data_IF_182738273865
#
_entry.id   IF_182738273865
#
_cell.length_a   1.000
_cell.length_b   1.000
_cell.length_c   1.000
_cell.angle_alpha   90.00
_cell.angle_beta   90.00
_cell.angle_gamma   90.00
#
_symmetry.space_group_name_H-M   'P 1'
#
loop_
_entity.id
_entity.type
_entity.pdbx_description
1 polymer ?
#
# COMPACT_ATOMS: atom_id res chain seq x y z
N UNK A 1 -12.78 -15.76 38.55
CA UNK A 1 -11.98 -15.75 37.33
C UNK A 1 -11.32 -17.01 37.32
N UNK A 2 -11.19 -18.17 36.22
CA UNK A 2 -10.56 -19.52 36.51
C UNK A 2 -9.23 -19.23 36.04
N UNK A 3 -8.27 -20.40 37.06
CA UNK A 3 -7.04 -20.18 36.90
C UNK A 3 -6.49 -20.32 35.12
N UNK A 4 -7.12 -20.60 33.97
CA UNK A 4 -6.96 -20.53 33.03
C UNK A 4 -6.48 -18.86 32.24
N UNK A 5 -7.24 -18.44 32.87
CA UNK A 5 -7.54 -16.86 32.16
C UNK A 5 -5.85 -16.22 32.93
N UNK A 6 -5.71 -16.67 34.24
CA UNK A 6 -4.49 -15.89 34.40
C UNK A 6 -3.32 -16.30 33.96
N UNK A 7 -3.19 -17.89 33.47
CA UNK A 7 -2.20 -18.66 32.94
C UNK A 7 -2.18 -17.31 31.86
N UNK A 8 -3.37 -18.05 31.01
CA UNK A 8 -3.21 -17.18 29.45
C UNK A 8 -2.62 -15.70 29.61
N UNK A 9 -3.29 -14.89 30.25
CA UNK A 9 -2.80 -13.94 30.58
C UNK A 9 -1.27 -13.72 30.82
N UNK A 10 -0.73 -14.36 31.57
CA UNK A 10 0.78 -14.23 32.24
C UNK A 10 1.51 -14.73 30.77
N UNK A 11 1.06 -15.92 29.85
CA UNK A 11 1.77 -15.93 29.01
C UNK A 11 1.95 -14.91 27.55
N UNK A 12 0.80 -14.13 27.33
CA UNK A 12 0.56 -13.28 26.75
C UNK A 12 1.11 -11.82 27.31
N UNK A 13 1.34 -11.61 28.22
CA UNK A 13 2.39 -10.45 28.90
C UNK A 13 3.17 -9.75 28.35
N UNK A 14 4.22 -10.86 28.50
CA UNK A 14 5.60 -10.53 27.57
C UNK A 14 5.07 -10.27 25.98
N UNK A 15 4.98 -10.70 25.51
CA UNK A 15 4.18 -10.67 23.92
C UNK A 15 3.87 -8.95 23.67
N UNK A 16 2.73 -8.81 24.87
CA UNK A 16 1.80 -8.12 24.87
C UNK A 16 3.00 -6.42 24.75
N UNK A 17 3.56 -6.80 25.87
CA UNK A 17 4.60 -5.97 26.68
C UNK A 17 5.73 -4.87 25.31
N UNK A 18 6.21 -6.34 24.96
CA UNK A 18 7.46 -6.27 24.16
C UNK A 18 7.05 -5.13 22.82
N UNK A 19 5.25 -5.92 21.89
CA UNK A 19 5.01 -5.41 20.81
C UNK A 19 4.56 -3.86 21.75
N UNK A 20 3.90 -3.94 22.73
CA UNK A 20 3.73 -1.90 23.18
C UNK A 20 4.63 -0.85 23.35
N UNK A 21 6.20 -1.78 23.57
CA UNK A 21 6.74 -1.00 23.73
C UNK A 21 7.81 -0.49 22.28
N UNK A 22 7.86 -1.51 21.85
CA UNK A 22 8.09 -1.68 20.13
C UNK A 22 7.47 -0.54 19.20
N UNK A 23 6.21 -0.74 19.62
CA UNK A 23 5.86 0.04 18.69
C UNK A 23 4.86 1.43 19.10
N UNK A 24 4.73 1.66 20.71
CA UNK A 24 3.75 2.25 21.27
C UNK A 24 5.29 3.73 21.42
N UNK A 25 6.32 3.38 21.36
CA UNK A 25 7.24 4.08 22.00
C UNK A 25 7.95 5.29 20.62
N UNK A 26 8.21 4.50 19.73
CA UNK A 26 8.27 5.25 18.15
C UNK A 26 7.23 6.35 18.05
N UNK A 27 6.06 5.68 18.30
CA UNK A 27 5.01 6.52 17.66
C UNK A 27 4.78 7.55 18.83
N UNK A 28 4.89 7.70 19.57
CA UNK A 28 4.95 8.21 20.85
C UNK A 28 6.59 9.41 20.68
N UNK A 29 7.43 9.50 20.21
CA UNK A 29 8.55 10.36 19.92
C UNK A 29 8.09 11.09 19.01
N UNK A 30 7.31 10.28 17.91
CA UNK A 30 6.75 10.95 16.80
C UNK A 30 6.37 12.47 17.14
N UNK A 31 5.06 11.86 17.89
CA UNK A 31 3.89 12.54 18.32
C UNK A 31 4.59 13.34 19.17
N UNK A 32 5.70 13.27 20.22
CA UNK A 32 6.24 14.79 21.12
C UNK A 32 7.31 15.18 19.87
N UNK A 33 7.79 15.30 18.45
CA UNK A 33 8.21 16.04 17.78
C UNK A 33 7.26 16.92 17.02
N UNK A 34 6.09 15.97 16.80
CA UNK A 34 5.61 17.03 15.71
C UNK A 34 4.92 18.22 16.57
N UNK A 35 4.62 18.10 17.75
CA UNK A 35 4.36 19.74 18.68
C UNK A 35 5.47 20.21 18.89
N UNK A 36 6.66 20.05 18.60
CA UNK A 36 8.19 20.05 19.16
C UNK A 36 8.20 21.52 18.07
N UNK A 37 9.03 23.02 18.15
CA UNK A 37 9.81 24.15 17.65
C UNK A 37 10.35 23.80 16.78
N UNK A 38 11.09 24.51 15.27
CA UNK A 38 12.52 24.10 14.99
C UNK A 38 13.39 25.03 15.16
N UNK A 39 14.45 24.78 15.71
CA UNK A 39 15.51 24.75 16.11
C UNK A 39 16.80 24.84 14.76
N UNK A 40 16.75 26.63 14.45
CA UNK A 40 17.84 26.90 13.06
C UNK A 40 19.02 26.63 13.34
N UNK A 41 19.59 26.67 14.71
CA UNK A 41 21.25 26.49 15.17
C UNK A 41 21.43 24.57 15.64
N UNK A 42 20.71 23.81 15.76
CA UNK A 42 20.83 22.76 15.94
C UNK A 42 19.64 21.93 15.58
N UNK A 43 19.46 21.03 14.72
CA UNK A 43 19.13 20.24 13.73
C UNK A 43 18.05 19.27 15.23
N UNK A 44 17.54 19.79 15.92
CA UNK A 44 16.78 19.21 17.05
C UNK A 44 15.83 19.91 17.19
N UNK A 45 14.42 19.17 17.50
CA UNK A 45 13.06 19.46 18.04
C UNK A 45 13.29 19.97 19.54
N UNK A 46 13.00 20.89 19.93
CA UNK A 46 13.19 22.01 20.94
C UNK A 46 11.68 22.45 21.77
N UNK A 47 11.45 22.32 22.95
CA UNK A 47 10.56 23.02 23.42
C UNK A 47 10.28 24.60 23.62
N UNK A 48 9.43 25.49 23.09
CA UNK A 48 8.20 25.15 23.94
C UNK A 48 7.50 24.43 22.65
N UNK A 49 6.32 23.74 22.97
CA UNK A 49 5.33 22.96 22.26
C UNK A 49 4.27 23.99 21.50
N UNK A 50 4.17 23.66 20.43
CA UNK A 50 3.16 24.73 19.79
C UNK A 50 2.92 23.36 18.59
N UNK A 51 2.16 23.90 18.12
CA UNK A 51 1.01 23.39 16.90
C UNK A 51 1.19 24.11 15.71
N UNK A 52 2.07 24.93 15.37
CA UNK A 52 2.96 25.51 14.35
C UNK A 52 2.64 24.39 13.12
N UNK A 53 3.81 23.32 13.82
CA UNK A 53 3.43 22.82 12.30
C UNK A 53 3.01 22.00 11.79
N UNK A 54 1.79 21.50 12.56
CA UNK A 54 0.74 21.06 12.09
C UNK A 54 -0.47 22.52 11.06
N UNK A 55 -0.33 23.47 10.94
CA UNK A 55 -0.70 24.63 10.72
C UNK A 55 0.37 24.59 9.27
N UNK A 56 1.37 24.37 9.38
CA UNK A 56 2.25 24.13 8.07
C UNK A 56 1.85 23.37 7.30
N UNK A 57 1.56 21.83 7.82
CA UNK A 57 1.56 20.78 7.06
C UNK A 57 0.53 20.66 6.80
N UNK A 58 -0.87 21.57 7.24
CA UNK A 58 -1.80 22.13 6.54
C UNK A 58 -2.23 23.23 5.64
N UNK A 59 -1.01 23.85 5.01
CA UNK A 59 -1.10 24.91 3.86
C UNK A 59 -1.02 24.29 3.02
N UNK A 60 -2.57 25.16 2.15
CA UNK A 60 -2.68 24.88 0.98
C UNK A 60 -1.84 24.56 -0.53
N UNK A 61 -0.32 24.71 -0.26
CA UNK A 61 0.68 23.88 -1.05
C UNK A 61 0.89 22.79 -0.73
N UNK A 62 0.59 21.62 -0.11
CA UNK A 62 0.67 20.79 0.28
C UNK A 62 -0.53 19.80 0.21
N UNK A 63 -1.80 20.25 -0.44
CA UNK A 63 -2.75 19.89 -0.67
C UNK A 63 -3.35 19.27 -2.35
N UNK A 64 -2.34 19.44 -3.31
CA UNK A 64 -1.98 18.75 -4.22
C UNK A 64 -1.44 17.84 -4.12
N UNK A 65 -0.36 17.38 -3.26
CA UNK A 65 0.61 16.12 -3.13
C UNK A 65 -0.26 15.26 -2.30
N UNK A 66 -1.23 15.84 -0.98
CA UNK A 66 -1.65 14.79 -0.60
C UNK A 66 -2.84 13.97 -1.36
N UNK A 67 -3.42 14.92 -2.13
CA UNK A 67 -4.46 14.62 -3.42
C UNK A 67 -3.73 13.30 -4.38
N UNK A 68 -2.73 14.01 -4.73
CA UNK A 68 -1.64 13.04 -5.57
C UNK A 68 -1.24 11.52 -4.93
N UNK A 69 -1.39 11.54 -3.84
CA UNK A 69 -0.53 10.46 -3.07
C UNK A 69 -1.85 9.52 -2.82
N UNK A 70 -3.25 10.07 -2.66
CA UNK A 70 -4.58 9.23 -2.59
C UNK A 70 -4.79 8.88 -3.86
N UNK A 71 -4.50 9.31 -5.17
CA UNK A 71 -4.59 9.15 -6.68
C UNK A 71 -3.70 8.11 -7.14
N UNK A 72 -2.30 8.05 -6.28
CA UNK A 72 -1.32 7.00 -6.44
C UNK A 72 -1.93 5.74 -5.69
N UNK A 73 -2.34 5.78 -4.31
CA UNK A 73 -2.60 4.64 -3.86
C UNK A 73 -4.17 4.09 -3.95
N UNK A 74 -4.99 4.79 -4.53
CA UNK A 74 -6.24 4.07 -5.42
C UNK A 74 -5.73 3.56 -6.61
N UNK A 75 -5.24 4.23 -7.57
CA UNK A 75 -4.71 3.93 -8.67
C UNK A 75 -4.11 2.24 -8.33
N UNK A 76 -2.69 2.47 -7.65
CA UNK A 76 -2.54 1.09 -7.29
C UNK A 76 -2.95 -0.21 -6.91
N UNK A 77 -3.97 0.35 -5.88
CA UNK A 77 -4.87 -0.78 -5.75
C UNK A 77 -6.08 -1.15 -6.54
N UNK A 78 -6.32 -0.32 -7.86
CA UNK A 78 -7.28 -0.92 -8.75
C UNK A 78 -6.13 -1.88 -9.72
N UNK A 79 -5.00 -0.95 -9.86
CA UNK A 79 -4.37 -1.96 -11.21
C UNK A 79 -3.91 -3.38 -10.21
N UNK A 80 -3.72 -3.21 -8.91
CA UNK A 80 -2.93 -4.67 -7.71
C UNK A 80 -4.64 -5.33 -8.10
N UNK A 81 -6.08 -5.35 -7.82
CA UNK A 81 -6.83 -5.65 -8.09
C UNK A 81 -7.02 -6.54 -9.52
N UNK A 82 -7.20 -5.73 -10.64
CA UNK A 82 -7.10 -5.87 -11.89
C UNK A 82 -6.66 -7.44 -12.51
N UNK A 83 -4.66 -7.01 -12.14
CA UNK A 83 -3.95 -7.86 -12.30
C UNK A 83 -3.84 -9.08 -11.12
N UNK A 84 -4.38 -8.87 -9.76
CA UNK A 84 -4.39 -10.05 -9.09
C UNK A 84 -5.50 -10.52 -9.05
N UNK A 85 -6.92 -10.17 -9.36
CA UNK A 85 -7.91 -11.29 -9.32
C UNK A 85 -7.91 -12.27 -10.12
N UNK A 86 -7.56 -12.08 -11.83
CA UNK A 86 -7.58 -13.32 -12.61
C UNK A 86 -6.41 -14.30 -12.12
N UNK A 87 -5.14 -13.68 -11.85
CA UNK A 87 -4.16 -14.70 -11.55
C UNK A 87 -4.73 -15.34 -10.10
N UNK A 88 -5.23 -14.56 -8.96
CA UNK A 88 -5.80 -15.56 -7.83
C UNK A 88 -6.54 -16.89 -7.85
N UNK A 89 -7.67 -16.07 -8.94
CA UNK A 89 -8.67 -17.05 -9.36
C UNK A 89 -8.46 -17.90 -10.32
N UNK A 90 -7.14 -17.74 -10.94
CA UNK A 90 -6.90 -19.15 -11.50
C UNK A 90 -5.74 -19.81 -10.64
N UNK A 91 -5.35 -19.52 -10.12
CA UNK A 91 -4.82 -20.39 -9.18
C UNK A 91 -5.24 -21.14 -8.24
N UNK A 92 -6.47 -20.35 -8.13
CA UNK A 92 -7.61 -21.28 -7.09
C UNK A 92 -8.17 -22.86 -7.53
N UNK A 93 -8.49 -22.14 -9.20
CA UNK A 93 -9.19 -22.85 -9.69
C UNK A 93 -8.56 -24.24 -10.74
N UNK A 94 -7.75 -23.77 -11.45
CA UNK A 94 -7.06 -24.66 -12.08
C UNK A 94 -5.29 -25.30 -11.49
N UNK A 95 -4.95 -24.38 -10.21
CA UNK A 95 -3.86 -24.59 -9.80
C UNK A 95 -3.60 -26.21 -9.55
N UNK A 96 -4.46 -27.42 -9.03
CA UNK A 96 -4.80 -28.34 -8.68
C UNK A 96 -2.80 -28.49 -7.91
N UNK A 97 -2.50 -29.56 -8.38
CA UNK A 97 -0.79 -29.90 -7.80
C UNK A 97 0.16 -28.59 -7.89
N UNK A 98 -0.19 -27.59 -8.37
CA UNK A 98 1.03 -26.83 -8.97
C UNK A 98 0.51 -25.73 -8.15
N UNK A 99 -0.55 -25.50 -7.61
CA UNK A 99 -1.16 -24.06 -6.83
C UNK A 99 0.21 -23.55 -5.89
N UNK A 100 0.75 -24.46 -5.19
CA UNK A 100 1.87 -23.74 -4.47
C UNK A 100 3.14 -23.61 -5.13
N UNK A 101 3.38 -23.89 -6.46
CA UNK A 101 4.62 -23.95 -7.10
C UNK A 101 4.29 -22.54 -7.52
N UNK A 102 2.45 -22.12 -8.06
CA UNK A 102 2.18 -20.76 -8.44
C UNK A 102 2.21 -19.67 -8.02
N UNK A 103 1.85 -20.02 -6.27
CA UNK A 103 2.13 -19.09 -5.50
C UNK A 103 3.40 -18.66 -5.15
N UNK A 104 4.16 -19.42 -4.50
CA UNK A 104 5.45 -19.34 -4.50
C UNK A 104 5.89 -18.27 -5.71
N UNK A 105 5.97 -19.34 -7.10
CA UNK A 105 6.36 -17.84 -8.05
C UNK A 105 5.48 -16.39 -7.86
N UNK A 106 4.80 -16.24 -7.47
CA UNK A 106 4.19 -14.46 -6.98
C UNK A 106 5.26 -14.18 -6.24
N UNK A 107 5.80 -14.81 -5.23
CA UNK A 107 6.19 -14.07 -3.91
C UNK A 107 8.41 -14.65 -3.94
N UNK A 108 8.33 -15.32 -4.95
CA UNK A 108 9.75 -14.94 -5.03
C UNK A 108 10.56 -13.99 -4.91
N UNK A 109 10.06 -12.96 -5.90
CA UNK A 109 10.45 -12.02 -6.72
C UNK A 109 10.76 -10.42 -5.24
N UNK A 110 9.78 -10.92 -4.09
CA UNK A 110 9.54 -10.09 -2.94
C UNK A 110 10.88 -10.63 -1.74
N UNK A 111 11.59 -11.51 -2.37
CA UNK A 111 12.48 -12.53 -1.50
C UNK A 111 13.76 -11.41 -1.84
N UNK A 112 14.04 -10.33 -2.80
CA UNK A 112 15.28 -9.46 -3.57
C UNK A 112 14.58 -8.11 -2.68
N UNK A 113 15.79 -7.43 -2.70
CA UNK A 113 15.39 -6.09 -1.96
C UNK A 113 14.32 -5.21 -2.89
N UNK A 114 13.80 -4.51 -2.05
CA UNK A 114 12.79 -3.57 -2.72
C UNK A 114 13.50 -2.51 -3.56
N UNK A 115 14.72 -1.75 -2.58
CA UNK A 115 15.68 -0.78 -3.72
C UNK A 115 15.78 -1.50 -4.85
N UNK A 116 16.72 -2.58 -4.94
CA UNK A 116 17.00 -3.50 -5.80
C UNK A 116 15.96 -3.04 -7.03
N UNK A 117 14.98 -4.16 -6.88
CA UNK A 117 13.88 -3.96 -8.01
C UNK A 117 13.71 -2.67 -8.32
N UNK A 118 13.10 -1.59 -7.51
CA UNK A 118 13.09 0.09 -8.41
C UNK A 118 13.90 0.40 -8.74
N UNK A 119 15.46 -0.01 -8.44
CA UNK A 119 16.67 0.19 -9.25
C UNK A 119 16.24 -0.43 -11.05
N UNK A 120 16.38 -1.31 -11.40
CA UNK A 120 15.86 -2.25 -12.17
C UNK A 120 14.62 -1.78 -12.64
N UNK A 121 13.83 -1.34 -12.22
CA UNK A 121 12.67 -0.70 -13.16
C UNK A 121 13.32 0.88 -13.38
N UNK A 122 14.00 1.47 -12.79
CA UNK A 122 14.27 2.44 -13.35
C UNK A 122 15.36 2.61 -14.49
N UNK A 123 16.15 1.38 -14.81
CA UNK A 123 16.76 1.30 -15.41
C UNK A 123 15.78 0.56 -16.68
N UNK A 124 14.52 -0.06 -16.74
CA UNK A 124 14.43 -0.38 -17.56
C UNK A 124 13.56 1.04 -18.38
N UNK A 125 12.79 1.61 -17.48
CA UNK A 125 12.26 3.05 -17.75
C UNK A 125 12.63 3.84 -18.35
N UNK A 126 14.00 3.88 -18.69
CA UNK A 126 14.82 4.76 -18.92
C UNK A 126 14.57 5.05 -20.37
N UNK A 127 15.07 5.98 -20.68
CA UNK A 127 15.27 6.87 -22.26
C UNK A 127 15.76 5.29 -22.92
N UNK A 128 17.04 4.72 -22.90
CA UNK A 128 17.74 3.99 -23.42
C UNK A 128 17.42 2.56 -22.83
N UNK A 129 16.11 2.69 -21.82
CA UNK A 129 15.83 1.75 -21.37
C UNK A 129 15.38 0.50 -22.09
N UNK A 130 15.37 -0.72 -21.80
CA UNK A 130 14.53 -1.71 -22.50
C UNK A 130 13.35 -1.66 -22.92
N UNK A 131 11.98 -1.45 -22.35
CA UNK A 131 10.67 -0.97 -22.63
C UNK A 131 10.85 0.03 -23.64
N UNK A 132 11.55 0.98 -23.43
CA UNK A 132 11.30 2.23 -24.67
C UNK A 132 12.50 1.98 -26.02
N UNK A 133 13.23 0.23 -26.11
CA UNK A 133 14.09 0.08 -26.96
C UNK A 133 12.74 -0.78 -27.38
N UNK A 134 12.00 -1.98 -27.04
CA UNK A 134 11.10 -2.67 -27.44
C UNK A 134 9.50 -2.01 -27.93
N UNK A 135 9.27 -0.76 -27.34
CA UNK A 135 7.79 -0.03 -28.23
C UNK A 135 8.58 0.67 -28.93
N UNK A 136 10.20 1.09 -29.27
CA UNK A 136 10.87 1.85 -30.59
C UNK A 136 9.80 1.02 -31.40
N UNK A 137 10.31 -0.64 -31.57
CA UNK A 137 10.21 -1.12 -32.65
C UNK A 137 8.46 -1.51 -33.39
N UNK A 138 7.24 -0.70 -32.55
CA UNK A 138 6.34 -0.56 -32.61
C UNK A 138 5.55 0.95 -32.97
N UNK A 139 6.70 2.12 -32.70
CA UNK A 139 6.46 3.28 -33.32
C UNK A 139 6.20 3.92 -31.68
N UNK A 140 5.94 2.84 -30.50
CA UNK A 140 5.60 3.56 -29.51
C UNK A 140 6.71 3.98 -28.49
N UNK A 141 8.18 4.33 -28.58
CA UNK A 141 9.02 5.05 -28.18
C UNK A 141 8.36 6.32 -27.79
N UNK A 142 9.32 6.86 -26.49
CA UNK A 142 9.17 8.15 -25.65
C UNK A 142 10.34 8.71 -26.15
N UNK A 143 10.61 9.91 -26.09
CA UNK A 143 11.69 10.76 -25.79
C UNK A 143 11.39 11.10 -24.53
N UNK A 144 12.99 10.42 -23.94
CA UNK A 144 13.39 10.33 -23.00
C UNK A 144 12.58 9.24 -21.99
N UNK A 145 12.12 8.46 -22.81
CA UNK A 145 11.54 7.37 -22.10
C UNK A 145 10.76 6.98 -20.67
N UNK A 146 9.78 6.25 -20.10
CA UNK A 146 8.51 6.61 -19.41
C UNK A 146 8.83 6.23 -18.25
N UNK A 147 10.33 6.86 -18.00
CA UNK A 147 10.43 7.29 -16.46
C UNK A 147 10.35 8.93 -16.51
N UNK A 148 10.30 9.27 -14.64
CA UNK A 148 9.72 10.49 -14.53
C UNK A 148 7.79 10.82 -15.10
N UNK A 149 6.96 9.92 -14.73
CA UNK A 149 6.01 9.99 -14.92
C UNK A 149 4.96 9.17 -14.08
N UNK A 150 3.74 9.49 -13.92
CA UNK A 150 2.85 9.34 -13.31
C UNK A 150 2.65 8.08 -13.71
N UNK A 151 2.70 7.44 -14.79
CA UNK A 151 2.99 5.95 -14.95
C UNK A 151 3.96 5.02 -14.63
N UNK A 152 5.51 5.03 -14.69
CA UNK A 152 6.34 4.66 -13.91
C UNK A 152 5.97 4.60 -12.97
N UNK A 153 5.13 5.71 -11.53
CA UNK A 153 5.18 5.32 -10.31
C UNK A 153 4.19 4.74 -10.06
N UNK A 154 3.09 4.88 -10.92
CA UNK A 154 1.90 3.29 -10.64
C UNK A 154 2.47 1.88 -10.99
N UNK A 155 2.90 1.80 -12.03
CA UNK A 155 3.57 0.64 -12.74
C UNK A 155 4.37 0.71 -11.31
N UNK A 156 5.90 1.39 -10.55
CA UNK A 156 6.61 0.58 -9.81
C UNK A 156 5.64 0.03 -8.48
N UNK A 157 4.84 0.92 -8.12
CA UNK A 157 3.63 0.81 -6.80
C UNK A 157 3.23 -0.86 -7.08
N UNK A 158 2.61 -0.77 -8.29
CA UNK A 158 1.73 -2.08 -8.46
C UNK A 158 2.52 -3.34 -8.67
N UNK A 159 3.52 -3.33 -9.04
CA UNK A 159 4.72 -4.66 -8.91
C UNK A 159 5.19 -4.70 -7.48
N UNK A 160 5.52 -3.52 -6.74
CA UNK A 160 5.72 -3.37 -5.10
C UNK A 160 4.76 -4.08 -4.60
N UNK A 161 3.41 -3.84 -5.14
CA UNK A 161 1.83 -4.77 -3.93
C UNK A 161 1.53 -5.53 -4.28
N UNK A 162 1.72 -6.16 -5.71
CA UNK A 162 0.68 -6.99 -6.32
C UNK A 162 0.73 -8.04 -5.29
N UNK A 163 1.60 -8.90 -4.94
CA UNK A 163 1.31 -10.36 -3.80
C UNK A 163 0.31 -9.88 -2.41
N UNK A 164 0.50 -8.41 -2.15
CA UNK A 164 -0.23 -8.23 -0.94
C UNK A 164 -1.79 -8.57 -1.19
N UNK A 165 -1.98 -8.36 -2.34
CA UNK A 165 -3.25 -8.14 -2.91
C UNK A 165 -3.50 -9.46 -3.59
N UNK A 166 -2.74 -10.85 -4.09
CA UNK A 166 -2.58 -12.03 -4.34
C UNK A 166 -3.35 -12.52 -3.47
N UNK A 167 -2.41 -12.63 -2.14
CA UNK A 167 -2.48 -13.81 -1.73
C UNK A 167 -3.78 -13.65 -0.71
N UNK A 168 -4.80 -12.38 -0.17
CA UNK A 168 -6.04 -12.57 0.37
C UNK A 168 -7.18 -12.85 -0.79
N UNK A 169 -6.83 -12.28 -2.11
CA UNK A 169 -8.09 -12.93 -3.16
C UNK A 169 -7.85 -14.29 -3.19
N UNK A 170 -6.73 -14.79 -3.23
CA UNK A 170 -6.25 -16.00 -3.56
C UNK A 170 -7.31 -17.46 -2.46
N UNK A 171 -6.90 -16.74 -0.90
CA UNK A 171 -7.51 -17.11 -0.31
C UNK A 171 -9.04 -17.16 0.02
N UNK A 172 -9.63 -15.88 -0.31
CA UNK A 172 -11.18 -16.27 -0.40
C UNK A 172 -11.74 -16.53 -1.74
N UNK A 173 -10.87 -16.89 -2.63
CA UNK A 173 -11.45 -17.59 -4.25
C UNK A 173 -11.20 -19.44 -3.79
N UNK A 174 -10.14 -19.54 -2.92
CA UNK A 174 -9.96 -20.95 -2.79
C UNK A 174 -10.85 -21.56 -2.17
N UNK A 175 -11.50 -20.92 -0.82
CA UNK A 175 -12.87 -21.24 -0.23
C UNK A 175 -14.38 -20.77 -0.60
N UNK A 176 -14.06 -20.26 -1.96
CA UNK A 176 -15.58 -20.40 -2.71
C UNK A 176 -15.99 -21.20 -3.87
N UNK A 177 -17.52 -21.45 -3.40
CA UNK A 177 -17.63 -22.69 -4.46
C UNK A 177 -18.00 -22.51 -5.45
N UNK A 178 -17.11 -22.91 -6.21
CA UNK A 178 -17.08 -22.84 -7.96
C UNK A 178 -18.67 -23.24 -8.44
N UNK A 179 -19.44 -24.39 -7.57
CA UNK A 179 -20.56 -24.83 -8.03
C UNK A 179 -21.87 -23.77 -8.15
N UNK A 180 -21.30 -22.41 -7.51
CA UNK A 180 -22.33 -21.41 -7.64
C UNK A 180 -22.28 -20.81 -8.71
N UNK A 181 -21.22 -20.96 -9.36
CA UNK A 181 -20.74 -20.47 -10.70
C UNK A 181 -21.30 -20.88 -11.90
N UNK A 182 -21.49 -22.24 -12.14
CA UNK A 182 -22.04 -23.26 -12.96
C UNK A 182 -23.71 -23.50 -12.68
N UNK A 183 -24.40 -23.25 -11.35
CA UNK A 183 -25.41 -22.98 -11.20
C UNK A 183 -26.21 -21.92 -11.76
N UNK A 184 -25.58 -20.92 -11.79
CA UNK A 184 -25.54 -19.30 -12.42
C UNK A 184 -25.66 -19.54 -13.99
N UNK A 185 -25.34 -20.45 -14.49
CA UNK A 185 -25.01 -20.74 -16.09
C UNK A 185 -26.01 -21.24 -16.65
N UNK A 186 -26.81 -22.69 -15.66
CA UNK A 186 -27.79 -23.06 -15.46
C UNK A 186 -29.17 -22.22 -15.75
N UNK A 187 -29.24 -21.27 -14.61
CA UNK A 187 -30.09 -20.06 -14.60
C UNK A 187 -30.13 -18.64 -15.71
N UNK A 188 -29.18 -19.09 -16.69
CA UNK A 188 -29.27 -18.11 -18.19
C UNK A 188 -28.86 -17.49 -17.55
N UNK A 189 -27.83 -17.08 -16.69
CA UNK A 189 -27.06 -15.76 -16.16
C UNK A 189 -25.84 -16.00 -17.12
N UNK A 190 -25.44 -14.66 -18.07
CA UNK A 190 -24.33 -14.20 -18.56
C UNK A 190 -22.81 -13.89 -17.71
N UNK A 191 -21.92 -14.30 -18.30
CA UNK A 191 -20.69 -14.19 -17.85
C UNK A 191 -20.60 -13.12 -16.68
N UNK A 192 -20.93 -11.79 -16.99
CA UNK A 192 -20.39 -10.19 -16.66
C UNK A 192 -21.75 -10.62 -15.33
N UNK A 193 -22.99 -11.11 -15.29
CA UNK A 193 -24.07 -11.08 -14.50
C UNK A 193 -23.65 -11.93 -13.25
N UNK A 194 -22.98 -12.91 -13.89
CA UNK A 194 -22.52 -14.12 -12.84
C UNK A 194 -21.60 -13.62 -11.73
N UNK A 195 -20.36 -13.10 -12.53
CA UNK A 195 -19.36 -12.40 -11.93
C UNK A 195 -19.58 -10.92 -10.78
N UNK A 196 -20.55 -10.36 -10.89
CA UNK A 196 -20.87 -9.50 -10.23
C UNK A 196 -22.11 -9.82 -9.08
N UNK A 197 -22.83 -10.94 -9.85
CA UNK A 197 -23.79 -10.98 -8.56
C UNK A 197 -23.59 -12.36 -7.37
N UNK A 198 -22.21 -13.47 -7.93
CA UNK A 198 -21.86 -14.17 -7.25
C UNK A 198 -20.73 -14.35 -6.89
N UNK A 199 -19.50 -14.45 -7.65
CA UNK A 199 -18.37 -14.22 -7.47
C UNK A 199 -17.59 -13.16 -6.79
N UNK A 200 -18.06 -11.76 -7.32
CA UNK A 200 -17.64 -10.45 -6.49
C UNK A 200 -17.87 -10.54 -5.31
N UNK A 201 -19.35 -10.94 -4.79
CA UNK A 201 -19.64 -10.55 -3.19
C UNK A 201 -19.03 -11.97 -2.39
N UNK A 202 -19.27 -13.34 -3.39
CA UNK A 202 -18.38 -14.73 -2.32
C UNK A 202 -17.33 -14.22 -1.99
N UNK A 203 -16.31 -13.80 -3.13
CA UNK A 203 -14.98 -13.10 -2.77
C UNK A 203 -14.05 -11.97 -2.07
N UNK A 204 -15.45 -10.85 -1.21
CA UNK A 204 -15.61 -9.89 -1.35
C UNK A 204 -14.65 -9.24 -0.32
N UNK A 205 -14.65 -10.37 0.93
CA UNK A 205 -13.77 -10.19 2.22
C UNK A 205 -12.08 -10.23 1.83
N UNK A 206 -11.95 -10.85 0.37
CA UNK A 206 -10.24 -11.09 0.07
C UNK A 206 -10.01 -9.63 -0.43
N UNK A 207 -10.91 -8.82 -1.75
CA UNK A 207 -11.32 -8.08 -2.06
C UNK A 207 -10.56 -7.28 -1.26
N UNK A 208 -11.69 -6.97 -0.52
CA UNK A 208 -11.23 -5.79 0.84
C UNK A 208 -10.19 -5.40 1.51
N UNK A 209 -9.92 -7.07 2.29
CA UNK A 209 -8.49 -7.21 2.77
C UNK A 209 -6.89 -7.62 1.74
N UNK A 210 -7.11 -7.92 0.75
CA UNK A 210 -6.18 -7.36 0.13
C UNK A 210 -5.68 -5.49 -0.60
N UNK A 211 -7.41 -5.11 -0.57
CA UNK A 211 -7.50 -3.31 -1.19
C UNK A 211 -6.69 -2.69 -0.13
N UNK A 212 -6.79 -3.39 1.57
CA UNK A 212 -6.55 -2.27 2.59
C UNK A 212 -4.81 -2.72 2.53
N UNK A 213 -4.09 -4.02 2.39
CA UNK A 213 -2.95 -3.96 2.37
C UNK A 213 -2.03 -3.80 1.48
N UNK A 214 -2.65 -2.96 0.31
CA UNK A 214 -2.08 -2.49 -0.84
C UNK A 214 -1.99 -1.10 -0.86
N UNK A 215 -3.58 -0.72 -0.07
CA UNK A 215 -3.80 0.94 -0.25
C UNK A 215 -3.10 1.85 1.18
N UNK A 216 -2.64 1.07 1.73
CA UNK A 216 -1.96 1.92 3.04
C UNK A 216 -0.75 1.78 3.28
N UNK A 217 0.47 0.78 2.72
CA UNK A 217 1.51 1.35 2.27
C UNK A 217 1.74 1.88 1.06
N UNK A 218 1.12 1.96 -0.03
CA UNK A 218 1.06 2.37 -1.45
C UNK A 218 0.82 4.28 -0.90
N UNK A 219 0.18 4.25 0.03
CA UNK A 219 0.12 6.23 0.16
C UNK A 219 1.33 6.36 0.78
N UNK A 220 2.11 5.41 2.10
CA UNK A 220 3.16 5.60 2.70
C UNK A 220 4.56 5.52 2.11
N UNK A 221 4.54 5.12 0.76
CA UNK A 221 5.69 4.73 0.53
C UNK A 221 6.38 5.68 -0.41
N UNK A 222 7.42 6.36 0.07
CA UNK A 222 8.03 7.31 -0.59
C UNK A 222 9.01 6.91 -1.59
N UNK A 223 9.60 5.79 -1.52
CA UNK A 223 11.34 5.12 -2.20
C UNK A 223 10.68 4.53 -3.83
N UNK A 224 9.36 4.63 -4.47
CA UNK A 224 9.13 4.78 -5.55
C UNK A 224 8.73 6.19 -6.44
N UNK A 225 8.32 7.04 -5.45
CA UNK A 225 7.62 8.33 -6.06
C UNK A 225 9.17 8.96 -6.32
N UNK A 226 10.24 8.48 -5.39
CA UNK A 226 11.65 9.50 -5.65
C UNK A 226 12.57 8.83 -6.86
N UNK A 227 12.89 7.28 -7.15
CA UNK A 227 12.90 6.59 -7.89
C UNK A 227 12.58 6.91 -9.28
N UNK A 228 11.40 6.50 -9.48
CA UNK A 228 10.53 6.80 -10.82
C UNK A 228 10.00 8.22 -11.17
N UNK A 229 9.56 8.61 -10.16
CA UNK A 229 8.88 9.64 -10.03
C UNK A 229 10.13 11.00 -10.34
N UNK A 230 9.56 11.89 -10.94
CA UNK A 230 10.24 13.78 -10.82
C UNK A 230 9.65 14.50 -9.22
N UNK A 231 9.92 15.73 -9.94
CA UNK A 231 9.34 16.33 -8.78
C UNK A 231 8.06 16.92 -8.84
N UNK A 232 7.08 16.88 -10.09
CA UNK A 232 5.84 16.62 -10.01
C UNK A 232 4.94 15.33 -9.67
N UNK A 233 5.19 14.52 -9.55
CA UNK A 233 5.24 12.84 -8.84
C UNK A 233 5.61 13.05 -7.53
N UNK A 234 5.78 14.17 -6.54
CA UNK A 234 6.15 13.96 -5.38
C UNK A 234 4.78 13.79 -5.00
N UNK A 235 5.22 12.77 -3.61
CA UNK A 235 3.83 12.50 -2.63
C UNK A 235 3.93 12.84 -1.59
N UNK A 236 3.51 12.90 -0.52
CA UNK A 236 3.25 13.07 0.93
C UNK A 236 4.11 12.30 1.84
N UNK A 237 4.51 11.01 1.35
CA UNK A 237 5.63 10.03 2.12
C UNK A 237 7.02 10.77 1.60
N UNK A 238 6.87 10.94 0.00
CA UNK A 238 8.56 11.51 0.17
C UNK A 238 8.76 12.95 0.26
N UNK A 239 7.81 13.39 0.72
CA UNK A 239 8.06 14.90 1.57
C UNK A 239 8.17 14.71 2.72
N UNK A 240 7.81 14.01 3.48
CA UNK A 240 7.70 13.34 4.19
C UNK A 240 9.35 13.27 5.32
N UNK A 241 9.86 12.02 4.20
CA UNK A 241 11.45 11.96 3.95
C UNK A 241 12.26 12.57 3.75
N UNK A 242 11.75 14.00 2.78
CA UNK A 242 13.30 15.39 2.41
C UNK A 242 12.53 15.91 3.84
N UNK A 243 11.60 16.52 4.36
CA UNK A 243 11.58 16.76 6.31
C UNK A 243 12.60 16.22 6.64
N UNK A 244 12.88 14.96 7.03
CA UNK A 244 13.84 14.50 8.09
C UNK A 244 14.80 14.62 7.73
N UNK A 245 15.46 14.45 6.25
CA UNK A 245 16.53 14.00 5.67
C UNK A 245 17.00 15.45 4.90
N UNK A 246 16.71 15.91 4.03
CA UNK A 246 16.81 17.01 3.51
C UNK A 246 16.92 18.37 4.06
N UNK A 247 15.63 18.51 4.47
CA UNK A 247 15.02 19.55 5.19
C UNK A 247 15.09 19.99 7.21
N UNK A 248 16.19 19.37 7.46
CA UNK A 248 16.21 19.15 8.67
C UNK A 248 14.93 19.67 9.89
N UNK A 249 13.96 19.47 9.48
CA UNK A 249 12.54 19.71 9.62
C UNK A 249 11.94 18.79 10.45
N UNK A 250 12.56 18.11 11.52
CA UNK A 250 11.80 17.11 12.22
C UNK A 250 10.35 17.40 12.75
N UNK A 251 10.03 18.56 13.26
CA UNK A 251 8.82 18.68 14.01
C UNK A 251 7.63 18.63 12.45
N UNK A 252 8.12 19.69 11.13
CA UNK A 252 7.18 19.55 10.18
C UNK A 252 6.84 17.93 9.85
N UNK A 253 7.76 17.67 9.51
CA UNK A 253 8.11 15.40 9.19
C UNK A 253 7.25 15.06 9.83
N UNK A 254 7.28 15.12 11.23
CA UNK A 254 6.35 14.44 12.06
C UNK A 254 5.06 14.74 12.53
N UNK A 255 4.72 16.04 12.08
CA UNK A 255 3.43 15.97 12.21
C UNK A 255 2.53 15.99 10.86
N UNK A 256 2.97 15.83 9.86
CA UNK A 256 2.59 15.00 8.52
C UNK A 256 2.58 13.98 8.61
N UNK A 257 3.47 13.03 9.16
CA UNK A 257 3.52 11.64 9.42
C UNK A 257 2.33 11.17 10.43
N UNK A 258 1.86 11.96 11.29
CA UNK A 258 0.98 12.04 12.16
C UNK A 258 -0.13 12.00 11.48
N UNK A 259 -0.42 12.96 10.54
CA UNK A 259 -1.41 13.55 9.66
C UNK A 259 -2.00 12.08 8.66
N UNK A 260 -1.12 11.69 8.12
CA UNK A 260 -0.83 10.66 7.50
C UNK A 260 -1.71 9.39 7.86
N UNK A 261 -0.98 9.23 9.52
CA UNK A 261 -0.96 7.67 9.89
C UNK A 261 -3.05 7.96 10.55
N UNK A 262 -3.20 9.51 11.22
CA UNK A 262 -4.69 10.02 11.42
C UNK A 262 -5.49 9.83 10.29
N UNK A 263 -4.95 9.68 8.71
CA UNK A 263 -5.94 9.61 8.05
C UNK A 263 -6.32 7.75 7.56
N UNK A 264 -4.92 6.88 7.61
CA UNK A 264 -4.85 5.58 7.44
C UNK A 264 -5.81 4.85 8.51
N UNK A 265 -6.01 5.59 9.50
CA UNK A 265 -6.76 5.04 10.82
C UNK A 265 -8.09 5.24 11.06
N UNK A 266 -8.39 6.67 10.01
CA UNK A 266 -9.87 6.72 9.82
C UNK A 266 -10.32 6.08 8.96
N UNK A 267 -9.81 5.69 7.68
CA UNK A 267 -10.29 4.93 6.69
C UNK A 267 -10.26 3.70 7.28
N UNK A 268 -9.53 3.05 8.17
CA UNK A 268 -9.70 1.70 8.71
C UNK A 268 -10.82 1.72 9.54
N UNK A 269 -10.96 2.54 10.26
CA UNK A 269 -12.57 2.62 11.04
C UNK A 269 -13.49 2.63 10.47
N UNK A 270 -13.61 3.72 9.50
CA UNK A 270 -14.94 3.80 8.66
C UNK A 270 -14.93 2.73 7.72
N UNK A 271 -13.97 1.83 7.60
CA UNK A 271 -14.82 0.26 6.72
C UNK A 271 -14.87 -0.34 8.09
N UNK A 272 -14.45 -0.73 9.18
CA UNK A 272 -14.75 -1.43 10.32
C UNK A 272 -15.90 -2.00 10.74
N UNK A 273 -16.32 -0.39 10.41
CA UNK A 273 -18.32 -0.34 10.92
C UNK A 273 -18.85 -0.60 10.28
N UNK A 274 -18.32 -0.83 8.59
CA UNK A 274 -19.57 -1.41 7.66
C UNK A 274 -19.07 -2.62 7.39
N UNK A 275 -18.21 -3.65 8.00
CA UNK A 275 -18.05 -5.00 8.03
C UNK A 275 -18.88 -5.59 8.87
N UNK A 276 -19.34 -5.08 10.27
CA UNK A 276 -19.87 -5.92 11.20
C UNK A 276 -21.63 -6.07 10.68
N UNK A 277 -22.10 -5.18 10.06
CA UNK A 277 -23.48 -5.47 9.27
C UNK A 277 -23.52 -6.55 8.05
N UNK A 278 -22.59 -7.39 7.85
CA UNK A 278 -22.29 -8.18 6.51
C UNK A 278 -22.27 -9.73 7.13
N UNK A 279 -22.05 -9.69 8.60
CA UNK A 279 -21.82 -10.73 8.86
C UNK A 279 -23.20 -11.63 9.89
#
# INVERSE_FOLDING_TARGET
MSRRWLKANALLTPTGLWLGIFLLAPLWVVVQFSFATRDTGVARAVLPWTAQAYLTALDPAFLPIFGRTLVYAVATTIACLLLGFPLAWFIARHGGRFRTVLLAAVLIPFWSSYLARIYAWKALLDGEGLVNTVLGWVGLDRDGGFLLTHGAVILGLTYGFLPFMVLPLYVACERFDFRLVEASFDLGHGRVSTFFRIVLPGVFTGVLAGSLLVLVPAAGDFVTPKLLGGVDQSTFGSVIDDQFRGGNNWPLGSAMAVLLLVLVVLVLLLRGRRGEDVL
#
